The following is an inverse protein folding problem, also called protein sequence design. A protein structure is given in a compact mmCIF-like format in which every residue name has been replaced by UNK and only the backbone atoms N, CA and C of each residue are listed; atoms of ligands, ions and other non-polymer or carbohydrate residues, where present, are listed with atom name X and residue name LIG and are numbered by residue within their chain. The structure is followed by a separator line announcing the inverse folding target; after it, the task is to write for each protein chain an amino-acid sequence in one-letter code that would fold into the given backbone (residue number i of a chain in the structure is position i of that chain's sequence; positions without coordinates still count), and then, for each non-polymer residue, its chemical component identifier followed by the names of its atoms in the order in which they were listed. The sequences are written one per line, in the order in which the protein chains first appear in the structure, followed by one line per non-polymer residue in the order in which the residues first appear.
data_IF_326811155276
#
_entry.id   IF_326811155276
#
_cell.length_a   1.000
_cell.length_b   1.000
_cell.length_c   1.000
_cell.angle_alpha   90.00
_cell.angle_beta   90.00
_cell.angle_gamma   90.00
#
_symmetry.space_group_name_H-M   'P 1'
#
loop_
_entity.id
_entity.type
_entity.pdbx_description
1 polymer ?
#
# COMPACT_ATOMS: atom_id res chain seq x y z
N UNK A 1 3.26 24.79 -5.93
CA UNK A 1 2.32 23.31 -6.51
C UNK A 1 2.46 22.82 -4.49
N UNK A 2 1.37 21.83 -4.68
CA UNK A 2 1.15 21.31 -3.48
C UNK A 2 1.06 20.04 -3.75
N UNK A 3 2.48 19.22 -3.54
CA UNK A 3 3.25 17.80 -4.09
C UNK A 3 2.33 17.42 -3.41
N UNK A 4 1.34 16.21 -3.75
CA UNK A 4 0.77 15.46 -2.93
C UNK A 4 2.04 14.05 -3.08
N UNK A 5 2.30 13.89 -1.63
CA UNK A 5 3.58 12.67 -0.82
C UNK A 5 2.77 11.81 -0.84
N UNK A 6 1.74 11.54 -0.46
CA UNK A 6 0.89 10.35 0.29
C UNK A 6 -0.28 10.30 -0.35
N UNK A 7 -0.55 9.05 -0.62
CA UNK A 7 -1.41 8.53 -1.16
C UNK A 7 -2.27 6.85 -0.23
N UNK A 8 -2.91 6.83 -0.50
CA UNK A 8 -3.85 5.62 0.32
C UNK A 8 -3.34 4.52 -0.98
N UNK A 9 -2.94 3.42 -0.44
CA UNK A 9 -2.42 1.78 -0.95
C UNK A 9 -3.43 1.74 -1.49
N UNK A 10 -3.00 1.09 -2.67
CA UNK A 10 -4.02 0.38 -3.98
C UNK A 10 -4.72 -0.78 -3.63
N UNK A 11 -4.70 -0.91 -2.97
CA UNK A 11 -5.32 -2.58 -2.23
C UNK A 11 -6.27 -1.76 -1.35
N UNK A 12 -7.74 -2.20 -2.24
CA UNK A 12 -9.06 -1.93 -1.78
C UNK A 12 -9.56 -1.79 -0.52
N UNK A 13 -9.33 -2.75 0.45
CA UNK A 13 -9.69 -3.00 1.82
C UNK A 13 -8.26 -2.78 2.87
N UNK A 14 -7.32 -1.90 1.70
CA UNK A 14 -6.20 -1.50 2.97
C UNK A 14 -6.01 -0.26 3.32
N UNK A 15 -6.27 0.32 4.47
CA UNK A 15 -6.41 1.70 5.25
C UNK A 15 -5.23 2.55 5.10
N UNK A 16 -4.08 1.50 5.07
CA UNK A 16 -2.57 2.10 4.46
C UNK A 16 -2.36 3.60 4.18
N UNK A 17 -2.09 4.89 4.61
CA UNK A 17 -1.34 5.85 3.67
C UNK A 17 0.57 5.12 3.58
N UNK A 18 0.49 5.96 2.26
CA UNK A 18 1.81 5.05 2.24
C UNK A 18 2.54 6.67 1.31
N UNK A 19 4.07 6.69 1.62
CA UNK A 19 4.45 7.89 1.19
C UNK A 19 4.76 7.65 -0.75
N UNK A 20 4.66 8.11 -1.91
CA UNK A 20 4.89 7.92 -3.06
C UNK A 20 6.33 7.44 -3.67
N UNK A 21 7.35 8.05 -2.33
CA UNK A 21 8.56 8.11 -2.24
C UNK A 21 9.34 6.82 -1.44
N UNK A 22 8.38 6.21 -0.81
CA UNK A 22 9.01 4.89 0.11
C UNK A 22 7.72 3.86 -0.06
N UNK A 23 7.10 4.00 -0.62
CA UNK A 23 6.24 3.36 -1.38
C UNK A 23 6.35 2.09 -2.14
N UNK A 24 6.01 0.38 -2.45
CA UNK A 24 6.05 -0.04 -3.42
C UNK A 24 5.90 0.31 -4.41
N UNK A 25 6.02 0.62 -5.72
CA UNK A 25 5.51 0.85 -6.53
C UNK A 25 5.39 -0.29 -7.69
N UNK A 26 4.10 -1.20 -8.24
CA UNK A 26 4.32 -2.09 -8.51
C UNK A 26 2.70 -1.78 -10.16
N UNK A 27 3.38 -1.82 -11.38
CA UNK A 27 2.52 -0.98 -12.16
C UNK A 27 2.03 -0.05 -12.38
N UNK A 28 2.44 1.18 -11.36
CA UNK A 28 1.78 2.18 -11.64
C UNK A 28 1.04 2.96 -10.39
N UNK A 29 0.69 1.33 -9.60
CA UNK A 29 0.15 1.12 -8.54
C UNK A 29 1.45 1.54 -7.17
N UNK A 30 0.76 1.77 -6.06
CA UNK A 30 1.53 2.28 -4.57
C UNK A 30 0.67 1.53 -3.58
N UNK A 31 1.56 0.17 -2.83
CA UNK A 31 1.54 -0.46 -1.84
C UNK A 31 2.84 -0.23 -1.10
N UNK A 32 1.37 -0.63 0.36
CA UNK A 32 2.15 -0.22 1.70
C UNK A 32 3.24 -1.52 1.86
N UNK A 33 3.17 -2.83 1.79
CA UNK A 33 3.70 -3.94 1.32
C UNK A 33 3.65 -5.36 0.05
N UNK A 34 4.45 -5.90 0.56
CA UNK A 34 4.86 -6.80 -0.99
C UNK A 34 3.19 -7.41 -0.85
N UNK A 35 2.89 -7.71 0.64
CA UNK A 35 1.78 -8.80 0.73
C UNK A 35 0.70 -7.48 -0.53
N UNK A 36 0.75 -6.15 -0.25
CA UNK A 36 -0.64 -5.81 -1.09
C UNK A 36 -0.11 -5.79 -2.31
N UNK A 37 1.34 -5.68 -2.47
CA UNK A 37 1.51 -5.65 -3.81
C UNK A 37 1.16 -6.62 -4.80
N UNK A 38 0.80 -8.12 -4.43
CA UNK A 38 0.91 -9.43 -4.94
C UNK A 38 -0.80 -9.74 -4.58
N UNK A 39 -1.61 -8.99 -3.65
CA UNK A 39 -2.89 -9.16 -3.83
C UNK A 39 -2.99 -10.05 -2.75
N UNK A 40 -2.16 -10.03 -1.46
CA UNK A 40 -2.85 -10.90 -0.38
C UNK A 40 -2.34 -12.76 -0.43
N UNK A 41 -2.51 -13.12 -1.80
CA UNK A 41 -1.74 -14.08 -2.10
C UNK A 41 -1.22 -15.55 -1.20
N UNK A 42 0.11 -14.75 -0.54
CA UNK A 42 0.85 -15.35 0.08
C UNK A 42 1.51 -14.27 1.31
N UNK A 43 0.62 -13.31 1.59
CA UNK A 43 0.91 -12.78 2.66
C UNK A 43 -0.50 -12.10 3.11
N UNK A 44 -1.32 -13.20 3.73
CA UNK A 44 -2.85 -12.30 4.70
C UNK A 44 -2.13 -11.39 5.50
N UNK A 45 -2.20 -9.67 5.29
CA UNK A 45 -1.70 -8.89 5.70
C UNK A 45 -0.93 -7.58 4.74
N UNK A 46 -1.09 -6.62 5.28
CA UNK A 46 -0.13 -5.80 4.92
C UNK A 46 0.92 -5.07 6.05
N UNK A 47 0.65 -6.32 7.22
CA UNK A 47 1.61 -6.46 8.47
C UNK A 47 1.31 -5.30 9.16
N UNK A 48 0.84 -4.25 8.36
CA UNK A 48 0.65 -3.22 9.52
C UNK A 48 -0.09 -2.69 10.39
N UNK A 49 -0.39 -2.85 11.85
CA UNK A 49 -0.97 -2.73 13.24
C UNK A 49 -2.09 -2.00 13.11
N UNK A 50 -3.12 -2.99 12.95
CA UNK A 50 -4.78 -2.33 12.62
C UNK A 50 -5.32 -2.46 11.05
N UNK A 51 -4.48 -2.58 10.51
CA UNK A 51 -5.07 -3.31 9.00
C UNK A 51 -5.59 -4.51 8.62
N UNK A 52 -6.44 -4.73 8.43
CA UNK A 52 -6.99 -6.08 8.20
C UNK A 52 -7.07 -6.52 6.96
N UNK A 53 -6.41 -5.77 5.53
CA UNK A 53 -5.75 -6.26 4.60
C UNK A 53 -4.59 -7.20 5.04
#
# INVERSE_FOLDING_TARGET
MTTVTQMKCACDTCLCIVSTDDAINKDGKYYCSEGCAEGHVTIKGCQHKGCCC
#
